data_IF_650176915311
#
_entry.id   IF_650176915311
#
_cell.length_a   1.000
_cell.length_b   1.000
_cell.length_c   1.000
_cell.angle_alpha   90.00
_cell.angle_beta   90.00
_cell.angle_gamma   90.00
#
_symmetry.space_group_name_H-M   'P 1'
#
loop_
_entity.id
_entity.type
_entity.pdbx_description
1 polymer ?
#
# COMPACT_ATOMS: atom_id res chain seq x y z
N UNK A 1 -10.76 0.76 19.68
CA UNK A 1 -9.60 0.44 19.18
C UNK A 1 -9.48 -0.52 19.09
N UNK A 2 -9.20 -1.01 17.52
CA UNK A 2 -8.94 -1.59 17.08
C UNK A 2 -7.01 -2.10 16.89
N UNK A 3 -7.14 -3.29 17.46
CA UNK A 3 -5.61 -3.81 17.89
C UNK A 3 -5.08 -4.38 16.90
N UNK A 4 -3.69 -3.64 16.62
CA UNK A 4 -2.62 -4.55 15.28
C UNK A 4 -2.22 -5.94 16.17
N UNK A 5 -2.21 -6.93 15.54
CA UNK A 5 -2.08 -8.02 16.09
C UNK A 5 -0.53 -8.84 15.23
N UNK A 6 -0.03 -9.70 15.87
CA UNK A 6 1.80 -9.78 15.06
C UNK A 6 0.93 -10.46 13.86
N UNK A 7 0.20 -11.04 13.52
CA UNK A 7 0.10 -11.42 12.05
C UNK A 7 -0.62 -10.00 11.09
N UNK A 8 -1.27 -8.88 11.38
CA UNK A 8 -1.57 -7.71 10.89
C UNK A 8 -0.12 -6.99 10.85
N UNK A 9 1.22 -6.83 11.79
CA UNK A 9 2.31 -6.55 11.32
C UNK A 9 3.05 -7.24 10.52
N UNK A 10 2.90 -8.37 9.92
CA UNK A 10 3.66 -9.08 9.16
C UNK A 10 3.31 -8.69 7.69
N UNK A 11 1.91 -8.54 7.64
CA UNK A 11 0.86 -8.29 6.39
C UNK A 11 1.58 -6.44 5.99
N UNK A 12 1.38 -5.71 6.63
CA UNK A 12 1.83 -4.29 6.66
C UNK A 12 3.26 -4.36 6.56
N UNK A 13 4.17 -4.53 7.03
CA UNK A 13 5.64 -5.04 6.66
C UNK A 13 5.66 -5.61 4.94
N UNK A 14 4.85 -6.68 4.46
CA UNK A 14 4.89 -6.94 3.16
C UNK A 14 4.14 -5.96 2.48
N UNK A 15 3.32 -5.00 2.42
CA UNK A 15 3.20 -3.66 1.47
C UNK A 15 4.22 -2.58 1.47
N UNK A 16 5.12 -3.06 2.62
CA UNK A 16 5.79 -2.44 1.92
C UNK A 16 6.79 -2.63 1.29
N UNK A 17 7.51 -3.92 1.70
CA UNK A 17 8.21 -4.47 1.62
C UNK A 17 8.35 -5.14 -0.07
N UNK A 18 6.65 -5.46 -0.96
CA UNK A 18 6.67 -5.46 -2.26
C UNK A 18 5.54 -4.55 -2.85
N UNK A 19 5.87 -3.07 -2.21
CA UNK A 19 5.43 -2.24 -2.86
C UNK A 19 5.04 -1.79 -4.19
N UNK A 20 6.46 -2.13 -5.34
CA UNK A 20 6.64 -2.50 -6.55
C UNK A 20 5.66 -3.06 -7.35
N UNK A 21 5.25 -4.35 -6.54
CA UNK A 21 4.38 -5.82 -7.19
C UNK A 21 3.12 -4.67 -7.05
N UNK A 22 2.49 -4.34 -5.66
CA UNK A 22 1.40 -3.74 -5.92
C UNK A 22 1.13 -2.52 -6.86
N UNK A 23 2.29 -1.72 -7.05
CA UNK A 23 2.25 -0.84 -7.85
C UNK A 23 1.81 -1.40 -9.46
N UNK A 24 2.63 -2.36 -9.87
CA UNK A 24 2.13 -3.14 -10.64
C UNK A 24 0.58 -3.74 -10.98
N UNK A 25 0.18 -4.24 -9.91
CA UNK A 25 -1.30 -5.26 -10.18
C UNK A 25 -2.32 -4.11 -10.16
N UNK A 26 -1.69 -2.58 -9.30
CA UNK A 26 -2.78 -1.52 -8.98
C UNK A 26 -2.81 -1.02 -11.22
N UNK A 27 -2.25 -1.25 -11.68
CA UNK A 27 -1.88 -0.68 -13.21
C UNK A 27 -3.24 -2.04 -13.71
N UNK A 28 -2.65 -3.41 -13.41
CA UNK A 28 -2.72 -4.19 -14.40
C UNK A 28 -4.27 -4.23 -14.35
N UNK A 29 -4.97 -4.23 -12.85
CA UNK A 29 -6.82 -3.82 -12.32
C UNK A 29 -7.02 -2.85 -13.30
N UNK A 30 -6.59 -1.49 -13.41
CA UNK A 30 -6.97 -0.31 -14.07
C UNK A 30 -7.16 -0.68 -15.41
N UNK A 31 -6.07 -1.43 -16.22
CA UNK A 31 -6.05 -1.97 -17.24
C UNK A 31 -7.13 -2.89 -17.87
N UNK A 32 -7.54 -3.68 -16.83
CA UNK A 32 -8.60 -4.77 -16.93
C UNK A 32 -10.11 -4.03 -17.09
N UNK A 33 -10.31 -3.25 -15.92
CA UNK A 33 -11.17 -2.70 -15.66
C UNK A 33 -11.83 -1.92 -16.53
N UNK A 34 -10.55 -1.04 -17.68
CA UNK A 34 -11.25 -0.03 -18.52
C UNK A 34 -11.09 -0.93 -20.08
N UNK A 35 -10.46 -2.09 -20.35
CA UNK A 35 -10.50 -2.78 -21.47
C UNK A 35 -11.66 -4.00 -21.01
N UNK A 36 -12.74 -3.76 -20.10
CA UNK A 36 -13.74 -4.86 -19.63
C UNK A 36 -15.12 -4.50 -20.71
N UNK A 37 -15.36 -4.59 -22.26
CA UNK A 37 -16.54 -4.17 -22.75
C UNK A 37 -17.48 -4.53 -22.22
N UNK A 38 -18.18 -4.11 -21.73
CA UNK A 38 -19.66 -4.62 -21.62
C UNK A 38 -20.39 -5.39 -22.33
N UNK A 39 -21.06 -6.36 -22.41
CA UNK A 39 -21.93 -6.56 -23.61
C UNK A 39 -22.73 -5.42 -23.47
N UNK A 40 -22.84 -4.97 -24.96
CA UNK A 40 -23.83 -4.14 -25.01
C UNK A 40 -25.57 -4.66 -24.93
N UNK A 41 -26.15 -4.37 -23.91
CA UNK A 41 -27.10 -4.32 -23.38
C UNK A 41 -28.11 -3.50 -24.33
N UNK A 42 -27.94 -4.43 -25.68
CA UNK A 42 -29.36 -3.46 -26.33
C UNK A 42 -30.58 -3.35 -26.46
N UNK A 43 -30.75 -4.03 -24.98
CA UNK A 43 -32.58 -4.68 -25.02
C UNK A 43 -33.34 -3.94 -23.56
N UNK A 44 -32.70 -3.23 -22.79
CA UNK A 44 -33.37 -2.95 -21.27
C UNK A 44 -33.19 -1.41 -20.85
N UNK A 45 -34.49 -0.68 -20.96
CA UNK A 45 -34.71 0.22 -19.99
C UNK A 45 -33.71 1.03 -19.60
N UNK A 46 -33.95 2.72 -19.90
CA UNK A 46 -33.44 3.77 -19.15
C UNK A 46 -32.62 3.18 -18.05
N UNK A 47 -31.18 3.04 -18.68
CA UNK A 47 -29.77 2.74 -17.78
C UNK A 47 -29.75 4.78 -16.79
N UNK A 48 -29.84 4.59 -15.54
CA UNK A 48 -29.47 5.86 -14.90
C UNK A 48 -28.34 6.00 -15.21
N UNK A 49 -27.22 5.52 -16.31
CA UNK A 49 -25.71 5.63 -16.21
C UNK A 49 -25.20 6.69 -16.98
N UNK A 50 -23.69 7.12 -16.41
CA UNK A 50 -23.65 8.42 -16.94
C UNK A 50 -23.04 8.44 -18.24
N UNK A 51 -23.74 9.57 -19.57
CA UNK A 51 -23.54 9.30 -20.55
C UNK A 51 -22.07 9.31 -20.72
N UNK A 52 -21.09 10.44 -19.87
CA UNK A 52 -19.73 10.56 -19.71
C UNK A 52 -18.75 9.73 -19.42
N UNK A 53 -17.67 8.99 -20.42
CA UNK A 53 -17.19 8.26 -20.71
C UNK A 53 -15.54 7.60 -19.66
N UNK A 54 -15.85 9.14 -18.42
CA UNK A 54 -14.82 9.71 -18.03
C UNK A 54 -15.69 9.42 -16.21
N UNK A 55 -16.88 9.43 -16.19
CA UNK A 55 -17.95 9.23 -15.46
C UNK A 55 -17.84 7.33 -15.16
N UNK A 56 -17.94 7.11 -16.33
CA UNK A 56 -18.49 5.74 -16.10
C UNK A 56 -17.32 4.68 -15.69
N UNK A 57 -16.09 4.82 -16.54
CA UNK A 57 -14.79 4.57 -15.80
C UNK A 57 -14.42 5.11 -14.26
N UNK A 58 -14.82 6.50 -13.64
CA UNK A 58 -14.86 6.65 -12.34
C UNK A 58 -15.44 5.46 -11.34
N UNK A 59 -16.97 5.30 -11.73
CA UNK A 59 -17.91 4.68 -11.19
C UNK A 59 -17.19 3.22 -11.15
N UNK A 60 -16.79 2.10 -12.49
CA UNK A 60 -16.44 1.12 -12.32
C UNK A 60 -14.84 0.96 -11.78
N UNK A 61 -14.01 1.94 -11.55
CA UNK A 61 -12.98 1.44 -10.87
C UNK A 61 -13.57 1.94 -8.85
N UNK A 62 -14.34 2.84 -8.50
CA UNK A 62 -14.87 3.32 -7.56
C UNK A 62 -15.45 1.51 -7.07
N UNK A 63 -16.14 1.39 -7.98
CA UNK A 63 -17.17 -0.63 -7.60
C UNK A 63 -16.35 -1.59 -7.32
N UNK A 64 -14.85 -1.18 -7.84
CA UNK A 64 -14.25 -2.95 -7.48
C UNK A 64 -13.33 -2.40 -6.22
N UNK A 65 -13.86 -3.64 -5.59
CA UNK A 65 -13.14 -3.89 -4.12
C UNK A 65 -11.54 -4.10 -4.60
N UNK A 66 -11.20 -4.42 -5.34
CA UNK A 66 -9.89 -5.17 -5.57
C UNK A 66 -8.79 -4.17 -5.92
N UNK A 67 -9.51 -2.80 -7.29
CA UNK A 67 -8.68 -1.80 -7.25
C UNK A 67 -8.55 -0.61 -5.81
N UNK A 68 -9.83 -0.60 -5.51
CA UNK A 68 -9.99 0.19 -4.09
C UNK A 68 -8.61 -0.33 -3.07
N UNK A 69 -8.57 -1.31 -2.88
CA UNK A 69 -7.52 -1.91 -1.66
C UNK A 69 -6.46 -1.76 -2.32
N UNK A 70 -5.92 -2.19 -3.43
CA UNK A 70 -4.42 -1.73 -3.91
C UNK A 70 -4.23 -0.45 -4.09
N UNK A 71 -5.35 0.31 -4.11
CA UNK A 71 -4.85 1.58 -4.63
C UNK A 71 -4.62 2.30 -3.24
N UNK A 72 -5.27 1.51 -2.07
CA UNK A 72 -5.26 2.14 -0.68
C UNK A 72 -4.00 1.72 0.03
N UNK A 73 -3.39 0.64 -0.03
CA UNK A 73 -2.37 0.21 0.01
C UNK A 73 -1.00 1.17 -0.58
N UNK A 74 -1.13 0.82 -2.09
CA UNK A 74 -0.14 1.87 -2.95
C UNK A 74 -0.14 2.97 -2.03
N UNK A 75 -1.47 4.17 -2.36
CA UNK A 75 -1.33 5.37 -1.54
C UNK A 75 -0.94 5.47 -0.28
N UNK A 76 -0.93 4.37 0.41
CA UNK A 76 -0.75 4.31 2.10
C UNK A 76 0.79 3.99 2.23
N UNK A 77 1.41 3.54 0.89
CA UNK A 77 2.56 3.51 1.27
C UNK A 77 3.68 4.49 0.96
N UNK A 78 3.12 4.86 -0.33
CA UNK A 78 3.48 5.89 -1.00
C UNK A 78 3.63 7.34 -0.31
N UNK A 79 2.61 7.63 0.58
CA UNK A 79 2.39 8.78 1.79
C UNK A 79 3.39 8.45 3.07
N UNK A 80 3.21 6.95 2.84
CA UNK A 80 4.16 6.96 4.26
C UNK A 80 5.89 7.47 3.85
N UNK A 81 6.26 7.31 2.92
CA UNK A 81 7.32 7.66 1.92
C UNK A 81 7.54 8.79 1.96
N UNK A 82 6.40 9.68 1.33
CA UNK A 82 6.45 11.23 1.29
C UNK A 82 7.06 11.90 2.49
N UNK A 83 5.72 11.38 3.54
CA UNK A 83 6.39 12.11 4.69
C UNK A 83 7.36 11.76 5.96
N UNK A 84 8.23 11.01 5.09
CA UNK A 84 9.26 10.10 6.25
C UNK A 84 10.58 11.24 6.34
N UNK A 85 11.25 11.69 7.48
CA UNK A 85 12.28 11.78 7.27
C UNK A 85 13.35 10.84 7.01
N UNK A 86 14.59 11.59 6.80
CA UNK A 86 15.39 10.85 6.12
C UNK A 86 16.24 9.43 7.14
N UNK A 87 16.01 9.98 7.95
CA UNK A 87 16.26 8.92 8.93
C UNK A 87 15.47 7.15 8.67
N UNK A 88 14.22 7.75 8.38
CA UNK A 88 13.20 6.91 8.55
C UNK A 88 13.05 6.45 7.20
N UNK A 89 13.65 7.34 6.05
CA UNK A 89 13.59 6.72 4.76
C UNK A 89 15.02 5.49 4.78
N UNK A 90 15.44 5.73 5.29
CA UNK A 90 17.02 4.87 5.64
C UNK A 90 16.73 3.51 6.15
N UNK A 91 15.98 3.98 7.00
CA UNK A 91 15.64 2.70 8.07
C UNK A 91 14.56 2.01 7.11
N UNK A 92 13.69 2.31 6.57
CA UNK A 92 13.07 1.32 5.73
C UNK A 92 13.55 0.95 4.08
N UNK A 93 14.50 1.82 3.79
CA UNK A 93 15.60 0.75 2.67
C UNK A 93 16.40 -0.41 2.80
N UNK A 94 16.98 0.09 4.37
CA UNK A 94 18.10 -0.95 4.99
C UNK A 94 17.09 -2.48 5.21
N UNK A 95 15.60 -2.46 5.65
CA UNK A 95 15.05 -3.30 6.20
C UNK A 95 14.60 -4.18 5.05
N UNK A 96 13.54 -3.07 4.04
CA UNK A 96 12.42 -3.45 3.22
C UNK A 96 13.29 -3.87 1.69
N UNK A 97 13.77 -2.85 1.19
CA UNK A 97 14.46 -2.87 -0.09
C UNK A 97 16.21 -3.01 -0.62
N UNK A 98 16.96 -2.23 -0.20
CA UNK A 98 18.67 -2.19 -0.59
C UNK A 98 18.94 -2.67 0.96
N UNK A 99 18.96 -3.64 1.37
CA UNK A 99 19.73 -4.32 2.58
C UNK A 99 21.06 -4.49 2.43
N UNK A 100 22.09 -3.56 3.00
CA UNK A 100 23.35 -3.85 2.86
C UNK A 100 23.93 -4.83 2.90
N UNK A 101 25.21 -5.21 2.98
CA UNK A 101 25.65 -6.53 2.79
C UNK A 101 26.26 -6.25 4.51
N UNK A 102 25.49 -7.65 5.40
CA UNK A 102 25.63 -7.55 6.80
C UNK A 102 24.62 -6.73 8.01
N UNK A 103 23.78 -6.25 7.20
CA UNK A 103 22.64 -5.62 8.06
C UNK A 103 21.70 -6.66 7.74
N UNK A 104 21.21 -7.95 8.26
CA UNK A 104 20.35 -8.58 8.03
C UNK A 104 19.36 -8.65 8.86
N UNK A 105 19.74 -8.27 10.56
CA UNK A 105 18.80 -8.48 11.82
C UNK A 105 18.65 -6.80 12.03
N UNK A 106 17.54 -6.94 13.03
CA UNK A 106 17.49 -5.74 13.39
C UNK A 106 18.54 -5.23 14.52
N UNK A 107 19.17 -5.63 15.04
CA UNK A 107 20.96 -5.37 15.90
C UNK A 107 21.61 -4.77 15.18
N UNK A 108 21.80 -5.27 13.54
CA UNK A 108 22.88 -4.43 12.75
C UNK A 108 21.70 -3.06 12.49
N UNK A 109 20.92 -3.42 12.16
CA UNK A 109 20.43 -1.91 11.32
C UNK A 109 20.45 -0.96 12.73
N UNK A 110 20.42 -1.33 14.26
CA UNK A 110 20.26 -0.69 14.79
C UNK A 110 21.94 0.08 15.29
N UNK A 111 23.24 -1.25 15.48
CA UNK A 111 24.13 -0.64 15.22
C UNK A 111 24.48 0.63 13.83
N UNK A 112 23.96 0.53 13.00
CA UNK A 112 24.29 1.26 12.05
C UNK A 112 23.45 2.83 12.46
N UNK A 113 22.53 2.68 12.70
CA UNK A 113 22.09 3.90 13.33
C UNK A 113 22.28 4.74 14.98
N UNK A 114 23.31 3.71 15.77
CA UNK A 114 24.17 3.75 16.98
C UNK A 114 22.96 4.29 17.84
N UNK A 115 21.97 3.11 17.64
CA UNK A 115 20.88 3.19 18.71
C UNK A 115 20.83 1.72 19.65
N UNK A 116 19.75 1.22 19.90
CA UNK A 116 19.30 -0.25 20.52
C UNK A 116 18.58 -0.41 19.96
N UNK A 117 18.31 -2.43 19.57
CA UNK A 117 17.50 -2.79 18.80
C UNK A 117 15.93 -2.43 19.13
N UNK A 118 15.61 -2.14 20.56
CA UNK A 118 14.31 -1.75 21.23
C UNK A 118 13.96 -0.23 20.72
N UNK A 119 14.98 0.58 20.37
CA UNK A 119 14.95 1.91 19.72
C UNK A 119 14.20 1.86 18.44
N UNK A 120 14.75 0.72 17.35
CA UNK A 120 14.64 0.37 15.89
C UNK A 120 12.92 -0.58 16.14
N UNK A 121 12.94 -1.19 16.69
CA UNK A 121 11.63 -2.34 16.89
C UNK A 121 10.87 -1.05 17.50
N UNK A 122 10.50 0.20 18.08
CA UNK A 122 9.71 1.14 18.19
C UNK A 122 9.36 2.16 17.17
N UNK A 123 10.47 2.45 16.63
CA UNK A 123 10.35 3.25 15.44
C UNK A 123 9.54 2.29 14.20
N UNK A 124 9.80 1.02 13.82
CA UNK A 124 9.22 0.07 13.24
C UNK A 124 7.75 0.16 13.31
N UNK A 125 7.59 0.08 14.94
CA UNK A 125 6.14 0.16 14.83
C UNK A 125 5.27 1.11 14.91
N UNK A 126 5.73 2.35 14.91
CA UNK A 126 5.00 3.55 14.53
C UNK A 126 4.82 3.46 13.10
N UNK A 127 5.93 3.11 12.63
CA UNK A 127 5.69 3.30 11.15
C UNK A 127 4.44 1.91 10.67
N UNK A 128 4.20 0.84 11.01
CA UNK A 128 3.56 0.22 10.99
C UNK A 128 1.99 0.92 11.55
N UNK A 129 1.89 1.20 12.70
CA UNK A 129 0.65 2.03 12.80
C UNK A 129 0.52 3.17 12.28
N UNK A 130 1.46 4.05 11.62
CA UNK A 130 1.05 4.98 10.75
C UNK A 130 0.40 4.37 9.39
N UNK A 131 0.98 3.52 8.87
CA UNK A 131 0.40 2.61 7.70
C UNK A 131 -1.18 2.38 7.34
N UNK A 132 -1.10 1.43 8.79
CA UNK A 132 -2.35 1.03 9.14
C UNK A 132 -3.37 1.95 8.80
N UNK A 133 -3.39 3.57 9.82
CA UNK A 133 -4.04 4.67 9.58
C UNK A 133 -4.58 5.01 8.23
N UNK A 134 -3.33 4.83 7.20
CA UNK A 134 -3.23 5.37 6.01
C UNK A 134 -4.28 4.47 4.76
N UNK A 135 -4.31 3.07 5.48
CA UNK A 135 -5.13 2.05 4.41
C UNK A 135 -6.56 2.10 4.90
N UNK A 136 -6.82 2.56 5.89
CA UNK A 136 -7.52 2.51 6.75
C UNK A 136 -8.09 1.00 7.24
N UNK A 137 -7.08 0.23 8.09
CA UNK A 137 -7.21 -0.61 8.86
C UNK A 137 -7.91 -0.53 10.34
N UNK A 138 -7.33 0.78 10.75
CA UNK A 138 -7.69 1.35 12.08
C UNK A 138 -8.35 2.34 12.24
#
# INVERSE_FOLDING_TARGET
MIKIEKHDIKKLEEYIQHIDNYRRELKMREYELLESHEPDNAGAGKSNLPGNPIERCAIKKFSDNRYNTLRNIVNGVDRLIDESDEDTLELLRFRYWDCPIGCYEWEDIAHYFGTSKTSILRRRNALIDKLAKYIGYV
#
